data_IF_666439163930
#
_entry.id   IF_666439163930
#
_cell.length_a   1.000
_cell.length_b   1.000
_cell.length_c   1.000
_cell.angle_alpha   90.00
_cell.angle_beta   90.00
_cell.angle_gamma   90.00
#
_symmetry.space_group_name_H-M   'P 1'
#
loop_
_entity.id
_entity.type
_entity.pdbx_description
1 polymer ?
#
# COMPACT_ATOMS: atom_id res chain seq x y z
N UNK A 1 -57.89 8.23 24.04
CA UNK A 1 -56.94 7.38 22.77
C UNK A 1 -55.34 7.81 23.26
N UNK A 2 -54.77 6.97 24.01
CA UNK A 2 -53.59 6.74 24.47
C UNK A 2 -52.69 7.89 23.38
N UNK A 3 -51.71 8.77 23.22
CA UNK A 3 -50.99 9.75 22.69
C UNK A 3 -49.36 8.65 22.19
N UNK A 4 -49.23 8.96 20.61
CA UNK A 4 -48.58 7.73 20.54
C UNK A 4 -46.95 8.39 20.68
N UNK A 5 -46.41 7.78 21.48
CA UNK A 5 -44.64 8.34 21.76
C UNK A 5 -43.30 8.03 21.12
N UNK A 6 -42.06 8.35 21.26
CA UNK A 6 -41.09 7.75 20.27
C UNK A 6 -41.00 6.14 21.23
N UNK A 7 -41.70 6.20 22.66
CA UNK A 7 -41.00 4.77 23.18
C UNK A 7 -42.25 3.66 22.91
N UNK A 8 -43.16 4.10 22.40
CA UNK A 8 -43.96 2.88 22.32
C UNK A 8 -43.91 2.70 20.59
N UNK A 9 -43.16 3.70 19.65
CA UNK A 9 -42.85 2.98 18.52
C UNK A 9 -41.55 1.93 18.49
N UNK A 10 -40.78 2.57 19.66
CA UNK A 10 -39.56 1.90 20.11
C UNK A 10 -39.59 0.81 19.99
N UNK A 11 -40.94 0.48 20.98
CA UNK A 11 -40.89 -1.28 21.63
C UNK A 11 -41.73 -1.96 20.80
N UNK A 12 -42.53 -1.36 20.04
CA UNK A 12 -43.27 -2.06 18.70
C UNK A 12 -42.44 -2.66 18.09
N UNK A 13 -41.17 -1.77 17.25
CA UNK A 13 -40.08 -2.38 16.77
C UNK A 13 -39.57 -3.68 17.60
N UNK A 14 -39.37 -3.31 18.78
CA UNK A 14 -38.83 -4.20 19.65
C UNK A 14 -39.48 -5.61 19.94
N UNK A 15 -40.48 -5.71 19.83
CA UNK A 15 -41.57 -7.39 19.66
C UNK A 15 -41.58 -7.62 18.32
N UNK A 16 -41.27 -6.96 17.28
CA UNK A 16 -41.52 -7.36 15.87
C UNK A 16 -39.96 -7.99 15.65
N UNK A 17 -38.96 -7.58 15.70
CA UNK A 17 -37.48 -8.34 15.95
C UNK A 17 -37.68 -9.67 16.76
N UNK A 18 -38.25 -9.53 18.05
CA UNK A 18 -38.41 -10.29 18.76
C UNK A 18 -39.13 -11.74 18.14
N UNK A 19 -39.97 -10.86 17.56
CA UNK A 19 -40.77 -12.14 16.74
C UNK A 19 -40.60 -12.54 15.12
N UNK A 20 -39.20 -12.69 15.07
CA UNK A 20 -38.18 -12.99 13.78
C UNK A 20 -38.10 -11.93 12.86
N UNK A 21 -38.60 -10.68 12.59
CA UNK A 21 -38.34 -9.45 11.93
C UNK A 21 -37.83 -8.60 12.29
N UNK A 22 -36.42 -9.23 12.08
CA UNK A 22 -35.12 -7.79 12.13
C UNK A 22 -35.50 -6.79 11.40
N UNK A 23 -36.12 -6.55 10.60
CA UNK A 23 -36.53 -5.39 9.53
C UNK A 23 -38.12 -5.00 9.40
N UNK A 24 -38.62 -4.05 9.82
CA UNK A 24 -39.78 -3.80 9.87
C UNK A 24 -39.74 -2.35 8.96
N UNK A 25 -41.56 -1.88 8.01
CA UNK A 25 -41.27 -1.13 7.19
C UNK A 25 -42.84 -0.14 8.44
N UNK A 26 -42.24 1.37 7.76
CA UNK A 26 -43.53 2.27 8.64
C UNK A 26 -44.62 1.65 8.71
N UNK A 27 -45.48 0.99 7.88
CA UNK A 27 -46.43 -0.08 8.00
C UNK A 27 -46.47 -0.82 8.64
N UNK A 28 -45.84 -1.52 8.63
CA UNK A 28 -45.45 -2.83 10.09
C UNK A 28 -45.81 -1.86 11.32
N UNK A 29 -44.55 -0.90 11.55
CA UNK A 29 -45.01 -0.13 12.78
C UNK A 29 -46.37 0.67 13.04
N UNK A 30 -46.87 1.19 11.80
CA UNK A 30 -48.15 1.58 11.79
C UNK A 30 -49.35 0.56 12.44
N UNK A 31 -49.54 -0.59 11.88
CA UNK A 31 -50.14 -1.63 11.97
C UNK A 31 -49.92 -2.10 13.51
N UNK A 32 -48.70 -2.07 14.10
CA UNK A 32 -48.26 -2.77 15.69
C UNK A 32 -48.94 -1.46 16.11
N UNK A 33 -48.84 -0.04 16.12
CA UNK A 33 -48.84 0.78 17.01
C UNK A 33 -50.60 1.59 17.12
N UNK A 34 -51.08 1.12 16.36
CA UNK A 34 -52.34 1.81 15.43
C UNK A 34 -52.24 3.49 15.71
N UNK A 35 -51.17 3.67 15.56
CA UNK A 35 -51.01 4.89 14.94
C UNK A 35 -51.52 5.34 13.64
N UNK A 36 -51.65 7.16 13.98
CA UNK A 36 -51.16 7.72 12.60
C UNK A 36 -50.35 7.77 11.39
N UNK A 37 -50.07 7.27 10.50
CA UNK A 37 -49.19 7.40 9.85
C UNK A 37 -48.18 8.28 9.64
N UNK A 38 -48.90 9.74 9.58
CA UNK A 38 -47.63 10.99 9.73
C UNK A 38 -47.18 10.89 11.15
N UNK A 39 -47.98 10.58 12.08
CA UNK A 39 -47.30 10.68 13.94
C UNK A 39 -46.36 9.54 13.82
N UNK A 40 -46.63 8.41 13.60
CA UNK A 40 -45.84 6.99 13.01
C UNK A 40 -44.04 7.52 12.39
N UNK A 41 -44.34 8.15 11.13
CA UNK A 41 -43.26 8.75 10.27
C UNK A 41 -42.77 9.55 11.64
N UNK A 42 -42.62 10.81 11.88
CA UNK A 42 -42.58 11.82 12.54
C UNK A 42 -41.30 10.68 14.00
N UNK A 43 -42.07 9.91 14.92
CA UNK A 43 -41.26 8.90 15.63
C UNK A 43 -40.09 8.44 15.09
N UNK A 44 -40.13 7.41 14.08
CA UNK A 44 -39.32 7.36 13.14
C UNK A 44 -38.08 7.93 12.58
N UNK A 45 -37.87 9.19 12.35
CA UNK A 45 -37.58 9.97 11.83
C UNK A 45 -36.61 10.60 12.78
N UNK A 46 -37.27 11.00 14.73
CA UNK A 46 -36.76 11.24 15.38
C UNK A 46 -36.08 9.98 16.20
N UNK A 47 -36.29 8.76 16.44
CA UNK A 47 -35.77 7.77 16.74
C UNK A 47 -34.13 7.71 16.00
N UNK A 48 -34.41 7.56 14.48
CA UNK A 48 -33.33 7.57 13.48
C UNK A 48 -32.19 8.62 14.10
N UNK A 49 -33.06 10.06 14.11
CA UNK A 49 -31.93 10.95 14.73
C UNK A 49 -31.42 11.12 15.82
N UNK A 50 -31.60 10.44 16.81
CA UNK A 50 -31.55 9.91 18.10
C UNK A 50 -30.58 8.53 17.85
N UNK A 51 -30.21 7.96 16.87
CA UNK A 51 -29.10 7.12 16.79
C UNK A 51 -30.13 5.62 17.43
N UNK A 52 -31.24 5.81 17.88
CA UNK A 52 -32.05 4.49 18.12
C UNK A 52 -32.67 3.43 17.47
N UNK A 53 -32.60 3.71 15.98
CA UNK A 53 -33.03 3.01 14.75
C UNK A 53 -31.77 3.74 13.88
N UNK A 54 -31.63 2.70 12.63
CA UNK A 54 -30.80 2.57 11.54
C UNK A 54 -31.80 2.45 10.29
N UNK A 55 -31.52 3.11 9.64
CA UNK A 55 -32.74 3.22 8.28
C UNK A 55 -32.35 2.74 6.62
N UNK A 56 -32.39 1.62 6.26
CA UNK A 56 -31.99 1.40 5.30
C UNK A 56 -33.09 1.39 3.65
N UNK A 57 -32.75 1.53 2.64
CA UNK A 57 -33.71 1.20 1.50
C UNK A 57 -33.90 3.19 1.48
N UNK A 58 -34.75 3.26 0.11
CA UNK A 58 -35.31 4.27 -0.78
C UNK A 58 -36.67 4.55 -0.65
N UNK A 59 -37.17 5.31 -0.42
CA UNK A 59 -39.17 5.48 -0.77
C UNK A 59 -39.98 4.05 -0.28
N UNK A 60 -40.59 3.18 -1.34
CA UNK A 60 -41.71 2.20 -0.73
C UNK A 60 -40.63 1.60 -0.11
N UNK A 61 -39.48 0.83 -0.33
CA UNK A 61 -38.28 0.00 0.25
C UNK A 61 -37.30 0.66 1.42
N UNK A 62 -37.94 1.30 1.86
CA UNK A 62 -37.33 1.86 3.53
C UNK A 62 -37.45 0.85 4.47
N UNK A 63 -36.75 0.47 5.46
CA UNK A 63 -36.75 -0.27 6.38
C UNK A 63 -35.76 0.27 7.25
N UNK A 64 -36.97 -0.19 8.79
CA UNK A 64 -36.07 0.35 10.08
C UNK A 64 -35.97 -0.93 11.15
N UNK A 65 -34.41 -0.56 11.36
CA UNK A 65 -34.34 -1.73 12.42
C UNK A 65 -33.50 -1.32 13.78
N UNK A 66 -33.81 -2.08 15.19
CA UNK A 66 -32.87 -1.36 16.17
C UNK A 66 -31.35 -0.99 15.99
N UNK A 67 -31.07 -0.03 16.56
CA UNK A 67 -29.53 0.56 16.93
C UNK A 67 -28.81 -0.46 17.85
N UNK A 68 -27.97 -1.38 17.80
CA UNK A 68 -26.95 -2.37 18.32
C UNK A 68 -26.70 -1.55 19.22
N UNK A 69 -27.73 -1.46 20.73
CA UNK A 69 -27.03 -1.05 22.16
C UNK A 69 -25.74 -1.74 22.47
N UNK A 70 -24.52 -1.21 21.71
CA UNK A 70 -23.24 -1.80 22.47
C UNK A 70 -23.47 -1.84 24.57
N UNK A 71 -23.99 -3.08 25.17
CA UNK A 71 -24.39 -3.17 26.42
C UNK A 71 -22.53 -2.42 27.20
N UNK A 72 -23.10 -1.57 28.56
CA UNK A 72 -21.51 -1.14 28.98
C UNK A 72 -21.47 -2.78 29.47
N UNK A 73 -19.49 -2.68 29.05
CA UNK A 73 -18.59 -3.90 29.47
C UNK A 73 -17.99 -2.65 30.87
N UNK A 74 -18.86 -3.68 31.72
CA UNK A 74 -17.52 -3.55 33.14
C UNK A 74 -16.63 -3.38 32.93
N UNK A 75 -15.82 -2.67 33.38
CA UNK A 75 -14.43 -2.30 33.58
C UNK A 75 -14.07 -3.46 34.16
N UNK A 76 -13.61 -4.61 33.76
CA UNK A 76 -12.95 -5.66 34.54
C UNK A 76 -11.70 -5.76 32.83
N UNK A 77 -10.49 -5.13 32.97
CA UNK A 77 -9.68 -5.00 31.48
C UNK A 77 -9.92 -6.27 31.00
N UNK A 78 -9.91 -6.80 30.05
CA UNK A 78 -9.11 -7.87 29.66
C UNK A 78 -7.96 -7.06 29.12
N UNK A 79 -6.91 -6.90 28.81
CA UNK A 79 -5.85 -6.50 28.15
C UNK A 79 -6.78 -7.47 26.31
N UNK A 80 -7.25 -6.43 25.82
CA UNK A 80 -7.09 -6.65 24.37
C UNK A 80 -5.66 -6.48 24.28
N UNK A 81 -4.82 -7.76 24.16
CA UNK A 81 -3.50 -8.03 23.48
C UNK A 81 -4.26 -7.45 21.74
N UNK A 82 -3.35 -6.62 21.32
CA UNK A 82 -3.66 -6.20 19.96
C UNK A 82 -2.37 -7.40 19.70
N UNK A 83 -3.32 -8.92 19.72
CA UNK A 83 -2.68 -9.66 19.55
C UNK A 83 -1.55 -9.98 18.25
N UNK A 84 -1.46 -8.89 17.66
CA UNK A 84 -0.71 -8.74 16.49
C UNK A 84 0.92 -7.71 16.62
N UNK A 85 1.88 -8.19 15.77
CA UNK A 85 3.42 -7.67 16.25
C UNK A 85 2.84 -6.05 15.83
N UNK A 86 3.45 -5.48 17.16
CA UNK A 86 3.56 -4.01 17.30
C UNK A 86 4.52 -3.16 16.80
N UNK A 87 5.13 -2.21 16.78
CA UNK A 87 6.21 -1.35 16.77
C UNK A 87 6.46 -1.08 18.78
N UNK A 88 7.90 -1.20 19.32
CA UNK A 88 8.15 -1.07 20.25
C UNK A 88 8.40 1.06 20.38
N UNK A 89 6.95 1.24 21.08
CA UNK A 89 7.22 2.77 21.09
C UNK A 89 7.88 3.04 22.33
N UNK A 90 8.51 4.69 21.32
CA UNK A 90 9.71 5.34 22.47
C UNK A 90 8.87 6.47 23.11
N UNK A 91 10.01 6.74 24.35
CA UNK A 91 8.92 7.48 25.77
C UNK A 91 8.15 8.99 24.86
N UNK A 92 8.29 9.61 23.86
CA UNK A 92 7.47 10.36 23.30
C UNK A 92 6.29 9.76 22.18
N UNK A 93 6.62 8.70 21.85
CA UNK A 93 5.52 8.15 21.33
C UNK A 93 4.08 7.83 22.37
N UNK A 94 5.09 7.05 23.60
CA UNK A 94 4.00 6.50 24.33
C UNK A 94 3.11 7.78 24.86
N UNK A 95 3.89 9.01 25.81
CA UNK A 95 3.23 10.13 26.07
C UNK A 95 2.35 10.85 24.99
N UNK A 96 2.10 10.91 23.33
CA UNK A 96 1.69 10.81 22.30
C UNK A 96 0.32 10.29 22.65
N UNK A 97 0.40 8.88 22.82
CA UNK A 97 -0.38 8.16 22.84
C UNK A 97 -1.53 8.46 24.22
N UNK A 98 -1.26 8.98 25.22
CA UNK A 98 -1.51 8.89 26.59
C UNK A 98 -2.35 10.09 26.01
N UNK A 99 -1.80 11.63 24.82
CA UNK A 99 -2.87 12.39 24.63
C UNK A 99 -3.62 12.05 23.55
N UNK A 100 -3.82 11.09 22.81
CA UNK A 100 -4.90 10.79 22.02
C UNK A 100 -5.76 9.40 22.22
N UNK A 101 -5.73 8.95 23.32
CA UNK A 101 -6.67 8.18 24.12
C UNK A 101 -7.41 8.94 25.11
N UNK A 102 -7.55 10.18 24.90
CA UNK A 102 -8.65 11.17 25.26
C UNK A 102 -9.59 11.37 24.68
N UNK A 103 -10.77 11.45 25.48
CA UNK A 103 -11.87 11.27 24.11
C UNK A 103 -11.73 12.31 23.36
N UNK A 104 -13.10 12.21 22.15
CA UNK A 104 -12.79 13.66 20.88
C UNK A 104 -12.92 14.65 21.88
N UNK A 105 -14.36 14.67 22.49
CA UNK A 105 -14.57 16.25 23.23
C UNK A 105 -13.53 16.56 24.39
N UNK A 106 -12.66 16.18 24.62
CA UNK A 106 -11.48 16.41 25.71
C UNK A 106 -10.15 17.09 24.85
N UNK A 107 -10.51 16.67 23.73
CA UNK A 107 -9.29 17.31 22.50
C UNK A 107 -9.70 18.91 22.16
N UNK A 108 -8.72 19.28 21.90
CA UNK A 108 -9.23 20.85 20.92
C UNK A 108 -9.05 20.66 19.28
N UNK A 109 -10.20 20.90 18.80
CA UNK A 109 -9.94 21.37 17.42
C UNK A 109 -8.59 22.11 17.06
N UNK A 110 -8.37 21.70 15.72
CA UNK A 110 -7.49 22.15 15.44
C UNK A 110 -7.64 21.99 13.85
N UNK A 111 -6.77 22.79 12.97
CA UNK A 111 -6.32 22.96 11.29
C UNK A 111 -4.80 22.40 11.31
N UNK A 112 -5.13 22.50 9.67
CA UNK A 112 -3.63 22.91 9.14
C UNK A 112 -2.85 23.58 9.20
N UNK A 113 -1.64 23.65 9.71
CA UNK A 113 -0.81 24.38 10.05
C UNK A 113 0.51 24.79 9.17
N UNK A 114 0.52 25.14 8.07
CA UNK A 114 1.62 25.57 7.15
C UNK A 114 2.89 25.91 7.65
N UNK A 115 3.39 26.37 8.53
CA UNK A 115 5.10 26.26 9.39
C UNK A 115 5.24 25.20 9.60
N UNK A 116 4.75 23.96 10.07
CA UNK A 116 4.94 22.46 9.61
C UNK A 116 5.46 21.95 8.70
N UNK A 117 5.65 22.89 7.72
CA UNK A 117 6.34 22.81 6.40
C UNK A 117 7.29 23.25 5.86
N UNK A 118 6.88 25.15 6.44
CA UNK A 118 7.43 25.91 5.76
C UNK A 118 8.59 25.90 7.05
N UNK A 119 8.64 25.90 8.01
CA UNK A 119 9.67 25.74 9.25
C UNK A 119 10.98 24.38 8.81
N UNK A 120 10.73 23.33 8.12
CA UNK A 120 11.69 22.48 8.00
C UNK A 120 12.28 22.73 6.96
N UNK A 121 13.99 22.91 7.41
CA UNK A 121 14.79 23.47 6.25
C UNK A 121 15.15 21.83 5.78
N UNK A 122 15.38 21.79 4.23
CA UNK A 122 16.30 20.11 4.25
C UNK A 122 17.21 19.83 4.08
N UNK A 123 17.67 19.22 4.75
CA UNK A 123 19.17 18.34 5.00
C UNK A 123 19.31 19.18 6.13
N UNK A 124 18.64 20.71 7.23
CA UNK A 124 19.01 21.10 8.30
C UNK A 124 17.94 20.82 9.34
N UNK A 125 16.78 20.70 9.16
CA UNK A 125 15.51 20.06 10.37
C UNK A 125 15.57 18.78 9.55
N UNK A 126 15.14 18.14 10.17
CA UNK A 126 14.63 16.53 10.54
C UNK A 126 13.57 16.21 11.25
N UNK A 127 12.81 15.26 10.28
CA UNK A 127 11.20 14.84 11.28
C UNK A 127 12.02 13.31 12.26
N UNK A 128 12.77 12.52 11.55
CA UNK A 128 13.19 11.57 11.67
C UNK A 128 14.54 12.16 12.91
N UNK A 129 14.62 11.22 14.05
CA UNK A 129 16.52 11.35 14.54
C UNK A 129 17.12 11.16 12.97
N UNK A 130 18.18 11.89 13.30
CA UNK A 130 19.44 11.60 12.14
C UNK A 130 19.98 10.50 11.63
N UNK A 131 20.46 10.09 13.00
CA UNK A 131 20.86 8.91 13.06
C UNK A 131 20.34 7.49 13.12
N UNK A 132 19.05 7.68 13.13
CA UNK A 132 18.23 6.50 12.53
C UNK A 132 17.90 6.48 11.06
N UNK A 133 17.49 7.83 10.44
CA UNK A 133 17.60 7.85 8.96
C UNK A 133 18.40 7.31 7.95
N UNK A 134 19.72 7.77 8.86
CA UNK A 134 21.04 7.62 8.45
C UNK A 134 21.73 5.23 8.33
N UNK A 135 20.74 5.29 9.74
CA UNK A 135 21.26 3.95 10.36
C UNK A 135 20.03 3.07 9.05
N UNK A 136 18.96 3.48 8.67
CA UNK A 136 17.78 2.67 7.49
C UNK A 136 18.14 3.08 6.30
N UNK A 137 18.76 4.10 5.83
CA UNK A 137 18.82 4.25 4.46
C UNK A 137 20.30 3.19 4.29
N UNK A 138 21.47 3.04 5.29
CA UNK A 138 23.04 2.24 5.39
C UNK A 138 22.28 0.73 5.17
N UNK A 139 20.89 0.39 5.39
CA UNK A 139 20.44 -1.04 5.60
C UNK A 139 19.58 -1.10 4.92
N UNK A 140 18.73 -0.32 4.25
CA UNK A 140 17.94 -0.81 2.99
C UNK A 140 18.50 -0.08 1.80
N UNK A 141 19.88 0.33 1.46
CA UNK A 141 19.88 0.78 0.02
C UNK A 141 21.07 -0.50 -0.88
N UNK A 142 20.98 -0.78 -2.02
CA UNK A 142 21.50 -1.75 -2.91
C UNK A 142 22.83 -0.55 -2.56
N UNK A 143 24.06 -1.89 -2.43
CA UNK A 143 25.39 -1.67 -1.92
C UNK A 143 26.21 -1.17 -3.48
N UNK A 144 26.06 -1.66 -4.81
CA UNK A 144 25.88 -1.02 -5.83
C UNK A 144 25.82 0.01 -6.83
N UNK A 145 26.29 1.00 -7.19
CA UNK A 145 25.83 1.78 -8.02
C UNK A 145 25.00 1.14 -9.23
N UNK A 146 23.60 1.22 -9.24
CA UNK A 146 22.67 0.81 -10.45
C UNK A 146 21.68 2.16 -10.83
N UNK A 147 21.08 1.85 -11.85
CA UNK A 147 19.70 2.94 -12.28
C UNK A 147 19.18 2.80 -11.55
N UNK A 148 18.37 4.10 -11.24
CA UNK A 148 16.79 4.25 -10.33
C UNK A 148 15.59 2.92 -10.76
N UNK A 149 15.18 2.97 -9.47
CA UNK A 149 14.45 1.78 -9.93
C UNK A 149 14.76 0.24 -10.03
N UNK A 150 16.46 0.19 -10.19
CA UNK A 150 16.51 -1.62 -10.01
C UNK A 150 15.89 -1.85 -8.92
N UNK A 151 15.94 -1.96 -7.56
CA UNK A 151 15.58 -2.46 -6.26
C UNK A 151 14.10 -2.86 -6.65
N UNK A 152 13.52 -1.96 -7.00
CA UNK A 152 11.84 -1.96 -7.09
C UNK A 152 11.60 -2.99 -7.90
N UNK A 153 12.27 -3.14 -9.18
CA UNK A 153 11.93 -3.99 -10.51
C UNK A 153 12.51 -5.32 -9.75
N UNK A 154 13.73 -5.21 -9.12
CA UNK A 154 13.57 -6.86 -8.89
C UNK A 154 12.92 -7.49 -7.94
N UNK A 155 12.48 -6.85 -7.26
CA UNK A 155 11.52 -7.56 -6.13
C UNK A 155 10.15 -6.76 -6.57
N UNK A 156 9.81 -6.85 -7.58
CA UNK A 156 8.36 -6.33 -7.92
C UNK A 156 7.00 -7.47 -7.96
N UNK A 157 7.25 -8.35 -8.13
CA UNK A 157 6.14 -9.44 -7.76
C UNK A 157 6.13 -9.38 -6.61
N UNK A 158 6.80 -9.61 -5.50
CA UNK A 158 6.48 -9.58 -4.28
C UNK A 158 5.85 -8.32 -4.12
N UNK A 159 6.65 -7.00 -4.42
CA UNK A 159 6.20 -5.84 -3.96
C UNK A 159 4.62 -5.92 -3.87
N UNK A 160 4.05 -5.97 -5.46
CA UNK A 160 2.66 -5.97 -5.79
C UNK A 160 1.76 -6.35 -4.87
N UNK A 161 2.36 -7.71 -4.53
CA UNK A 161 0.74 -7.85 -3.50
C UNK A 161 1.57 -7.46 -1.90
N UNK A 162 2.41 -7.39 -1.58
CA UNK A 162 2.56 -6.77 -0.25
C UNK A 162 2.10 -5.08 -0.03
N UNK A 163 2.63 -4.36 -1.12
CA UNK A 163 2.24 -3.01 -0.60
C UNK A 163 0.37 -2.75 -0.98
N UNK A 164 0.21 -3.61 -2.25
CA UNK A 164 -1.25 -3.59 -2.50
C UNK A 164 -2.24 -3.69 -1.44
N UNK A 165 -1.97 -5.03 -1.04
CA UNK A 165 -2.72 -5.80 0.62
C UNK A 165 -2.73 -4.56 1.34
N UNK A 166 -1.26 -4.65 2.29
CA UNK A 166 -1.47 -3.94 3.08
C UNK A 166 -1.82 -2.34 3.41
N UNK A 167 -1.44 -1.98 2.44
CA UNK A 167 -1.81 -0.59 2.15
C UNK A 167 -3.30 -0.32 2.03
N UNK A 168 -4.10 -1.13 1.02
CA UNK A 168 -5.88 -1.46 1.05
C UNK A 168 -6.68 -1.52 2.82
N UNK A 169 -5.56 -2.76 3.12
CA UNK A 169 -6.06 -3.40 4.41
C UNK A 169 -6.55 -2.04 5.75
N UNK A 170 -5.09 -1.11 5.24
CA UNK A 170 -5.15 -0.09 6.24
C UNK A 170 -6.55 1.21 5.95
N UNK A 171 -7.34 1.05 4.86
CA UNK A 171 -8.64 1.78 4.53
C UNK A 171 -9.72 0.69 4.91
N UNK A 172 -9.63 -0.32 5.17
CA UNK A 172 -10.87 -1.41 5.72
C UNK A 172 -10.85 -2.17 4.72
N UNK A 173 -10.09 -2.73 3.89
CA UNK A 173 -10.12 -3.71 2.60
C UNK A 173 -10.73 -4.91 3.56
N UNK A 174 -11.50 -5.76 2.99
CA UNK A 174 -11.57 -7.24 3.38
C UNK A 174 -10.83 -8.20 2.68
N UNK A 175 -11.04 -8.14 1.80
CA UNK A 175 -9.37 -9.23 1.39
C UNK A 175 -8.43 -9.54 2.17
N UNK A 176 -8.30 -10.89 2.04
CA UNK A 176 -7.05 -11.39 2.84
C UNK A 176 -6.03 -11.98 1.71
N UNK A 177 -5.07 -11.48 2.18
CA UNK A 177 -3.35 -11.91 1.71
C UNK A 177 -3.25 -12.97 0.19
N UNK A 178 -4.00 -14.24 1.02
CA UNK A 178 -4.48 -15.42 -0.44
C UNK A 178 -5.41 -14.95 -1.70
N UNK A 179 -6.33 -14.03 -1.02
CA UNK A 179 -7.95 -13.72 -1.98
C UNK A 179 -6.89 -12.79 -3.00
N UNK A 180 -5.84 -11.57 -2.27
CA UNK A 180 -5.47 -10.50 -3.16
C UNK A 180 -4.47 -11.12 -4.49
N UNK A 181 -3.87 -12.36 -3.91
CA UNK A 181 -3.10 -12.96 -4.60
C UNK A 181 -4.12 -13.77 -6.13
N UNK A 182 -4.93 -14.35 -5.07
CA UNK A 182 -5.86 -14.96 -6.46
C UNK A 182 -6.69 -13.80 -7.12
N UNK A 183 -7.06 -12.59 -6.99
CA UNK A 183 -7.74 -11.76 -7.39
C UNK A 183 -6.58 -11.06 -8.55
N UNK A 184 -5.39 -10.86 -8.34
CA UNK A 184 -4.02 -10.62 -9.41
C UNK A 184 -3.96 -11.28 -10.43
N UNK A 185 -3.74 -12.93 -9.98
CA UNK A 185 -4.02 -13.56 -11.08
C UNK A 185 -5.03 -13.55 -11.84
N UNK A 186 -6.37 -13.50 -11.87
CA UNK A 186 -7.69 -13.24 -12.15
C UNK A 186 -7.62 -11.81 -13.21
N UNK A 187 -7.17 -11.17 -12.13
CA UNK A 187 -6.83 -9.67 -13.04
C UNK A 187 -7.98 -8.93 -13.47
N UNK A 188 -9.24 -9.01 -12.52
CA UNK A 188 -10.83 -9.00 -12.92
C UNK A 188 -11.46 -8.60 -11.56
N UNK A 189 -11.70 -7.66 -11.38
CA UNK A 189 -12.68 -6.72 -10.10
C UNK A 189 -13.89 -7.13 -9.91
N UNK A 190 -14.85 -7.42 -11.09
CA UNK A 190 -15.98 -7.50 -11.52
C UNK A 190 -16.94 -6.04 -10.90
N UNK A 191 -17.83 -6.09 -9.89
CA UNK A 191 -18.65 -4.98 -9.09
C UNK A 191 -18.00 -4.58 -8.16
N UNK A 192 -16.75 -5.67 -7.14
CA UNK A 192 -16.25 -5.66 -6.05
C UNK A 192 -15.10 -4.26 -5.70
N UNK A 193 -15.68 -3.03 -4.94
CA UNK A 193 -14.89 -1.93 -4.71
C UNK A 193 -13.94 -2.35 -4.04
N UNK A 194 -13.52 -3.31 -3.12
CA UNK A 194 -12.35 -3.89 -2.76
C UNK A 194 -11.65 -4.54 -3.88
N UNK A 195 -12.20 -5.03 -4.54
CA UNK A 195 -11.21 -5.52 -5.79
C UNK A 195 -10.55 -4.31 -6.25
N UNK A 196 -11.11 -3.25 -6.68
CA UNK A 196 -11.10 -2.42 -7.63
C UNK A 196 -9.70 -1.67 -7.06
N UNK A 197 -10.26 -1.35 -5.63
CA UNK A 197 -9.28 -0.74 -4.94
C UNK A 197 -7.46 -1.59 -4.96
N UNK A 198 -7.85 -2.93 -4.69
CA UNK A 198 -6.40 -3.48 -5.08
C UNK A 198 -5.99 -3.22 -6.14
N UNK A 199 -6.66 -3.65 -7.37
CA UNK A 199 -6.35 -3.74 -8.70
C UNK A 199 -5.41 -2.51 -9.13
N UNK A 200 -6.03 -1.16 -8.25
CA UNK A 200 -5.78 0.48 -8.56
C UNK A 200 -4.28 0.63 -8.13
N UNK A 201 -4.14 -0.23 -6.78
CA UNK A 201 -2.90 -0.12 -5.95
C UNK A 201 -1.79 -1.14 -6.86
N UNK A 202 -1.87 -1.82 -7.44
CA UNK A 202 -1.22 -2.78 -8.10
C UNK A 202 -0.92 -1.92 -9.57
N UNK A 203 -1.82 -1.37 -10.11
CA UNK A 203 -1.51 -0.23 -11.31
C UNK A 203 -0.64 0.96 -10.86
N UNK A 204 -1.10 1.79 -9.87
CA UNK A 204 -0.24 2.39 -9.56
C UNK A 204 1.39 2.37 -9.00
N UNK A 205 1.15 0.85 -8.26
CA UNK A 205 2.94 0.68 -8.13
C UNK A 205 3.51 0.25 -9.32
N UNK A 206 3.14 -0.27 -10.23
CA UNK A 206 3.63 -0.37 -11.77
C UNK A 206 3.97 0.89 -12.40
N UNK A 207 2.82 1.44 -12.47
CA UNK A 207 3.10 3.26 -13.06
C UNK A 207 4.67 3.71 -12.23
N UNK A 208 4.68 3.58 -11.00
CA UNK A 208 5.78 4.33 -9.84
C UNK A 208 6.84 3.69 -10.30
N UNK A 209 6.78 2.43 -10.75
CA UNK A 209 8.35 1.76 -11.16
C UNK A 209 8.75 2.14 -12.52
N UNK A 210 8.14 2.42 -13.64
CA UNK A 210 8.39 2.84 -14.48
C UNK A 210 8.23 4.21 -14.90
N UNK A 211 7.31 5.16 -14.36
CA UNK A 211 7.59 6.53 -14.43
C UNK A 211 8.91 7.09 -13.50
N UNK A 212 8.80 6.88 -12.08
CA UNK A 212 9.61 7.21 -11.55
C UNK A 212 10.98 7.36 -12.07
N UNK A 213 12.10 6.39 -12.73
CA UNK A 213 13.09 6.79 -13.12
C UNK A 213 13.23 7.85 -14.50
N UNK A 214 12.08 8.02 -14.65
CA UNK A 214 12.28 8.75 -16.22
C UNK A 214 11.74 10.37 -16.02
N UNK A 215 10.97 10.58 -14.76
CA UNK A 215 10.06 11.76 -14.38
C UNK A 215 10.32 12.50 -13.05
N UNK A 216 11.38 11.75 -12.06
CA UNK A 216 11.84 12.29 -10.64
C UNK A 216 10.03 12.77 -10.30
N UNK A 217 10.44 12.94 -9.11
CA UNK A 217 9.40 13.33 -8.10
C UNK A 217 8.57 15.33 -9.11
N UNK A 218 7.66 14.77 -8.81
CA UNK A 218 7.37 15.96 -9.60
C UNK A 218 5.36 16.32 -9.20
N UNK A 219 4.98 17.11 -9.21
CA UNK A 219 3.34 17.25 -8.90
C UNK A 219 2.48 16.64 -9.50
N UNK A 220 2.82 16.70 -11.21
CA UNK A 220 2.39 15.52 -12.40
C UNK A 220 2.03 14.38 -12.04
N UNK A 221 3.53 13.76 -11.77
CA UNK A 221 3.75 12.69 -10.64
C UNK A 221 2.13 11.90 -9.89
N UNK A 222 2.78 12.76 -8.60
CA UNK A 222 1.80 12.41 -8.01
C UNK A 222 0.07 12.43 -7.80
N UNK A 223 -0.22 13.83 -8.98
CA UNK A 223 -1.60 13.85 -9.26
C UNK A 223 -2.17 12.56 -10.03
N UNK A 224 -1.12 12.20 -10.92
CA UNK A 224 -1.57 11.01 -11.85
C UNK A 224 -1.58 9.62 -10.97
N UNK A 225 -0.41 9.38 -10.15
CA UNK A 225 -0.47 8.53 -8.90
C UNK A 225 -2.14 8.38 -8.54
N UNK A 226 -2.19 9.47 -7.69
CA UNK A 226 -3.45 9.30 -7.52
C UNK A 226 -4.97 9.36 -8.64
N UNK A 227 -4.29 9.65 -9.72
CA UNK A 227 -5.29 9.40 -10.57
C UNK A 227 -6.16 8.14 -10.73
N UNK A 228 -4.72 6.72 -11.04
CA UNK A 228 -4.22 5.85 -11.10
C UNK A 228 -5.02 4.69 -10.14
N UNK A 229 -5.08 5.37 -8.45
CA UNK A 229 -4.80 5.11 -7.35
C UNK A 229 -6.40 4.85 -7.37
N UNK A 230 -7.15 6.19 -7.77
CA UNK A 230 -8.34 6.43 -7.84
C UNK A 230 -9.57 5.82 -8.44
N UNK A 231 -9.04 5.51 -9.69
CA UNK A 231 -9.88 5.12 -11.01
C UNK A 231 -10.99 4.32 -10.50
N UNK A 232 -12.75 4.55 -10.97
CA UNK A 232 -13.40 3.62 -10.62
C UNK A 232 -13.68 3.34 -8.83
N UNK A 233 -13.25 4.71 -8.16
CA UNK A 233 -13.99 4.80 -6.40
C UNK A 233 -13.96 5.98 -6.42
N UNK A 234 -13.96 7.13 -7.23
CA UNK A 234 -14.14 8.54 -7.16
C UNK A 234 -15.50 8.17 -7.80
N UNK A 235 -16.62 9.10 -7.18
CA UNK A 235 -17.94 9.25 -7.41
C UNK A 235 -17.88 10.43 -8.98
N UNK A 236 -17.22 11.39 -8.49
CA UNK A 236 -16.90 12.39 -9.55
C UNK A 236 -15.67 12.16 -9.98
N UNK A 237 -15.73 11.48 -11.44
CA UNK A 237 -14.30 11.06 -12.38
C UNK A 237 -13.66 12.41 -12.99
N UNK A 238 -14.30 13.79 -12.80
CA UNK A 238 -13.27 14.70 -13.30
C UNK A 238 -12.44 14.61 -11.75
N UNK A 239 -12.50 14.70 -10.59
CA UNK A 239 -11.80 14.77 -9.47
C UNK A 239 -10.41 14.25 -9.45
N UNK A 240 -10.07 13.21 -10.45
CA UNK A 240 -9.07 12.53 -11.02
C UNK A 240 -7.74 13.20 -10.85
N UNK A 241 -7.05 13.25 -9.66
CA UNK A 241 -5.76 13.90 -9.79
C UNK A 241 -5.94 15.20 -9.86
N UNK A 242 -7.03 15.95 -9.50
CA UNK A 242 -6.92 16.81 -9.36
C UNK A 242 -7.07 17.80 -7.64
N UNK A 243 -6.73 18.64 -7.92
CA UNK A 243 -6.49 19.45 -6.21
C UNK A 243 -8.24 19.72 -6.03
N UNK A 244 -8.55 18.99 -4.82
CA UNK A 244 -9.75 19.49 -4.65
C UNK A 244 -10.26 20.57 -4.39
N UNK A 245 -11.75 21.02 -4.66
CA UNK A 245 -12.50 22.45 -4.55
C UNK A 245 -13.09 22.21 -3.46
N UNK A 246 -13.66 21.25 -3.22
CA UNK A 246 -14.52 20.83 -2.31
C UNK A 246 -14.47 20.43 -0.44
N UNK A 247 -15.06 20.73 0.24
CA UNK A 247 -14.81 20.69 1.99
C UNK A 247 -14.33 18.97 1.76
N UNK A 248 -13.38 18.96 2.66
CA UNK A 248 -13.27 17.26 3.56
C UNK A 248 -12.99 17.10 4.48
N UNK A 249 -13.39 16.56 5.53
CA UNK A 249 -13.05 16.14 6.64
C UNK A 249 -13.18 14.68 6.81
N UNK A 250 -11.65 14.58 8.34
CA UNK A 250 -11.67 13.36 8.62
C UNK A 250 -12.24 12.63 9.94
N UNK A 251 -12.92 11.67 9.77
CA UNK A 251 -13.78 11.06 10.58
C UNK A 251 -12.53 10.63 11.71
N UNK A 252 -13.61 10.27 13.18
CA UNK A 252 -12.56 10.42 14.46
C UNK A 252 -11.34 11.24 15.01
N UNK A 253 -11.75 12.50 14.37
CA UNK A 253 -10.47 13.56 14.81
C UNK A 253 -10.94 14.76 15.00
N UNK A 254 -10.04 15.27 16.09
CA UNK A 254 -10.28 16.94 16.02
C UNK A 254 -9.51 18.00 14.74
N UNK A 255 -9.03 17.25 13.72
CA UNK A 255 -8.34 17.99 12.77
C UNK A 255 -9.35 18.47 11.91
N UNK A 256 -9.37 19.61 11.28
CA UNK A 256 -10.28 19.88 9.99
C UNK A 256 -8.96 20.21 9.31
N UNK A 257 -8.71 19.41 7.65
CA UNK A 257 -8.01 19.96 6.70
C UNK A 257 -7.86 21.32 6.41
N UNK A 258 -7.02 22.25 5.90
CA UNK A 258 -7.42 23.44 5.02
C UNK A 258 -8.23 23.04 4.02
N UNK A 259 -9.21 23.93 3.88
CA UNK A 259 -10.70 23.88 3.05
C UNK A 259 -10.39 24.61 1.97
N UNK A 260 -8.77 25.60 2.09
CA UNK A 260 -8.49 27.00 0.98
C UNK A 260 -7.65 25.98 -0.60
N UNK A 261 -8.49 25.67 -1.61
CA UNK A 261 -7.53 25.45 -3.12
C UNK A 261 -6.80 25.99 -3.43
N UNK A 262 -6.27 27.34 -2.84
CA UNK A 262 -5.07 28.09 -3.43
C UNK A 262 -4.05 28.10 -2.58
N UNK A 263 -4.47 27.23 -0.90
CA UNK A 263 -3.31 27.13 0.06
C UNK A 263 -3.36 25.41 -0.55
N UNK A 264 -4.08 24.38 -0.78
CA UNK A 264 -3.34 22.92 -1.34
C UNK A 264 -2.84 23.08 -1.96
N UNK A 265 -2.71 23.75 -3.19
CA UNK A 265 -2.15 24.11 -4.47
C UNK A 265 -0.63 24.98 -3.87
N UNK A 266 -0.49 25.71 -3.54
CA UNK A 266 0.86 26.19 -2.94
C UNK A 266 1.56 25.21 -2.03
N UNK A 267 0.79 24.05 -0.98
CA UNK A 267 1.69 23.42 -0.31
C UNK A 267 1.93 22.40 -0.43
N UNK A 268 1.57 21.97 -1.18
CA UNK A 268 1.38 20.38 -2.41
C UNK A 268 2.55 20.73 -2.93
N UNK A 269 2.99 22.03 -4.11
CA UNK A 269 4.58 22.31 -4.61
C UNK A 269 5.47 22.26 -3.38
N UNK A 270 4.68 23.27 -2.31
CA UNK A 270 6.27 23.56 -1.41
C UNK A 270 6.76 21.92 -0.54
N UNK A 271 5.64 21.14 -0.04
CA UNK A 271 5.96 20.29 0.32
C UNK A 271 6.81 18.99 -0.83
N UNK A 272 6.69 19.24 -2.21
CA UNK A 272 7.60 18.49 -3.42
C UNK A 272 8.60 18.90 -3.71
N UNK A 273 8.55 20.19 -3.11
CA UNK A 273 10.03 21.13 -3.30
C UNK A 273 10.88 20.51 -2.17
N UNK A 274 10.47 20.97 -1.50
CA UNK A 274 11.12 20.53 -0.13
C UNK A 274 11.77 19.07 -0.22
N UNK A 275 10.61 18.14 -0.32
CA UNK A 275 11.38 16.55 -0.81
C UNK A 275 12.19 16.14 -1.97
N UNK A 276 12.03 17.01 -2.76
CA UNK A 276 13.44 16.37 -4.11
C UNK A 276 14.60 17.30 -3.42
N UNK A 277 14.58 18.04 -2.15
CA UNK A 277 16.13 18.49 -1.75
C UNK A 277 16.52 17.95 -0.57
N UNK A 278 15.81 16.98 0.10
CA UNK A 278 16.16 16.17 1.12
C UNK A 278 16.87 15.16 0.66
N UNK A 279 18.08 15.12 0.97
CA UNK A 279 19.68 14.34 0.55
C UNK A 279 19.27 12.79 1.14
N UNK A 280 18.66 12.70 2.20
CA UNK A 280 18.30 11.18 2.61
C UNK A 280 16.95 10.74 2.22
N UNK A 281 17.37 9.54 1.41
CA UNK A 281 16.02 8.96 0.62
C UNK A 281 14.85 8.17 1.74
N UNK A 282 15.35 7.97 2.69
CA UNK A 282 14.81 7.57 4.13
C UNK A 282 13.61 8.81 4.40
N UNK A 283 14.72 9.83 5.04
CA UNK A 283 14.00 11.25 5.51
C UNK A 283 12.79 11.61 4.14
N UNK A 284 13.41 11.65 3.48
CA UNK A 284 12.09 12.34 1.93
C UNK A 284 11.24 11.48 1.83
N UNK A 285 11.44 10.21 1.84
CA UNK A 285 9.88 9.07 1.56
C UNK A 285 9.13 9.40 3.21
N UNK A 286 10.07 9.77 4.30
CA UNK A 286 8.98 9.91 5.71
C UNK A 286 8.41 10.93 5.38
N UNK A 287 8.92 12.46 5.33
CA UNK A 287 8.80 13.16 4.87
C UNK A 287 7.27 13.63 4.34
N UNK A 288 7.45 12.69 2.64
CA UNK A 288 6.20 12.75 1.87
C UNK A 288 5.27 11.90 2.64
N UNK A 289 5.20 10.64 2.97
CA UNK A 289 4.19 10.09 3.77
C UNK A 289 3.60 11.14 4.36
N UNK A 290 4.00 11.76 5.60
CA UNK A 290 3.67 13.03 6.99
C UNK A 290 2.73 13.80 5.87
N UNK A 291 3.67 14.29 5.26
CA UNK A 291 2.93 15.81 4.84
C UNK A 291 1.83 15.86 3.58
N UNK A 292 2.11 15.04 2.76
CA UNK A 292 0.97 14.24 1.51
C UNK A 292 -0.49 14.17 2.45
N UNK A 293 -0.28 12.92 3.67
CA UNK A 293 -1.48 12.65 4.44
C UNK A 293 -1.97 14.06 5.12
N UNK A 294 -1.24 14.58 5.72
CA UNK A 294 -1.51 15.93 6.21
C UNK A 294 -2.69 17.36 5.99
N UNK A 295 -1.64 17.40 4.68
CA UNK A 295 -2.29 18.50 3.79
C UNK A 295 -3.88 18.16 3.09
N UNK A 296 -4.41 16.82 2.65
CA UNK A 296 -5.23 16.33 2.07
C UNK A 296 -5.37 16.97 0.80
N UNK A 297 -4.51 16.96 -0.22
CA UNK A 297 -4.89 17.85 -1.27
C UNK A 297 -5.91 17.16 -2.32
N UNK A 298 -6.35 16.15 -2.19
CA UNK A 298 -7.52 15.32 -2.96
C UNK A 298 -9.08 15.38 -2.08
N UNK A 299 -10.29 14.63 -3.05
CA UNK A 299 -11.21 14.89 -2.46
C UNK A 299 -11.18 13.66 -1.62
N UNK A 300 -10.68 12.36 -2.06
CA UNK A 300 -10.27 10.85 -1.39
C UNK A 300 -8.89 10.98 -1.37
N UNK A 301 -8.45 9.27 -0.94
CA UNK A 301 -7.81 8.38 -1.39
C UNK A 301 -5.58 9.19 -1.05
N UNK A 302 -6.05 10.41 -0.24
CA UNK A 302 -4.83 10.92 0.16
C UNK A 302 -3.70 10.09 1.40
N UNK A 303 -4.49 8.89 1.94
CA UNK A 303 -3.71 8.26 2.64
C UNK A 303 -2.81 7.23 1.98
N UNK A 304 -4.27 6.63 0.88
CA UNK A 304 -2.91 5.79 -0.14
C UNK A 304 -2.04 6.40 -0.96
N UNK A 305 -2.49 7.40 -1.88
CA UNK A 305 -1.42 8.47 -2.14
C UNK A 305 -0.18 8.40 -1.85
N UNK A 306 0.16 8.79 -0.13
CA UNK A 306 1.23 9.05 0.95
C UNK A 306 1.71 8.07 0.96
N UNK A 307 1.39 7.31 1.07
CA UNK A 307 2.14 5.78 1.38
C UNK A 307 2.63 5.28 -0.08
N UNK A 308 1.78 5.56 -1.04
CA UNK A 308 2.72 4.82 -2.33
C UNK A 308 3.46 6.17 -2.82
N UNK A 309 3.83 7.62 -2.59
CA UNK A 309 4.28 8.42 -3.21
C UNK A 309 5.66 8.50 -1.84
N UNK A 310 5.73 8.08 -0.93
CA UNK A 310 6.81 7.53 0.20
C UNK A 310 7.81 6.61 -0.57
N UNK A 311 7.61 5.57 -1.46
CA UNK A 311 8.37 4.65 -2.80
C UNK A 311 9.13 5.64 -2.85
N UNK A 312 8.63 7.06 -3.62
CA UNK A 312 9.42 7.75 -4.84
C UNK A 312 11.01 7.63 -4.43
N UNK A 313 11.34 8.53 -3.22
CA UNK A 313 12.65 8.57 -3.17
C UNK A 313 13.34 7.61 -3.01
N UNK A 314 12.67 6.64 -2.36
CA UNK A 314 13.60 5.07 -2.14
C UNK A 314 13.50 4.05 -3.62
N UNK A 315 13.00 4.30 -4.51
CA UNK A 315 12.92 3.95 -5.62
C UNK A 315 14.26 4.93 -6.23
N UNK A 316 13.88 6.12 -6.52
CA UNK A 316 15.23 6.74 -7.42
C UNK A 316 16.97 6.71 -6.67
N UNK A 317 16.69 6.15 -5.37
CA UNK A 317 18.43 5.70 -4.45
C UNK A 317 18.23 4.75 -4.33
N UNK A 318 17.85 3.29 -5.32
CA UNK A 318 17.87 2.03 -5.46
C UNK A 318 17.49 1.62 -3.53
N UNK A 319 16.96 1.88 -2.73
CA UNK A 319 16.70 1.67 -1.36
C UNK A 319 15.74 0.51 -1.14
N UNK A 320 15.79 -0.73 -0.25
CA UNK A 320 14.53 -1.42 -0.55
C UNK A 320 13.40 -0.37 -0.36
N UNK A 321 12.32 -1.19 -0.99
CA UNK A 321 10.88 -0.34 -1.01
C UNK A 321 10.38 -0.57 0.02
N UNK A 322 8.72 0.55 1.30
CA UNK A 322 8.55 0.16 1.99
C UNK A 322 7.27 -0.18 1.79
N UNK A 323 6.69 -1.12 2.23
CA UNK A 323 5.39 -2.02 2.57
C UNK A 323 4.32 -2.23 2.98
N UNK A 324 4.38 -1.07 4.32
CA UNK A 324 3.53 -1.10 5.78
C UNK A 324 3.06 -2.52 5.80
N UNK A 325 3.70 -3.62 5.54
CA UNK A 325 3.91 -4.84 6.32
C UNK A 325 3.47 -4.90 7.59
N UNK A 326 2.40 -5.92 7.80
CA UNK A 326 1.85 -6.09 9.49
C UNK A 326 1.71 -4.75 10.19
N UNK A 327 1.41 -3.53 9.85
CA UNK A 327 0.71 -2.50 10.78
C UNK A 327 -0.55 -2.94 10.76
N UNK A 328 -0.84 -2.58 12.40
CA UNK A 328 -2.20 -2.47 12.55
C UNK A 328 -2.75 -0.93 11.90
N UNK A 329 -4.60 -1.77 12.02
CA UNK A 329 -5.22 0.03 11.64
C UNK A 329 -5.02 0.93 13.03
N UNK A 330 -5.11 0.33 14.07
CA UNK A 330 -4.59 1.00 14.86
C UNK A 330 -3.64 1.88 15.28
N UNK A 331 -2.19 1.26 15.14
CA UNK A 331 -1.59 1.64 15.13
C UNK A 331 -0.61 2.77 13.95
N UNK A 332 -1.55 2.52 12.46
CA UNK A 332 -1.45 3.46 12.02
C UNK A 332 -2.04 4.99 12.13
N UNK A 333 -3.35 4.39 12.26
CA UNK A 333 -4.73 5.79 12.99
C UNK A 333 -3.54 6.74 13.77
N UNK A 334 -3.33 5.89 15.01
CA UNK A 334 -2.30 6.57 15.84
C UNK A 334 -1.25 7.34 15.35
N UNK A 335 -0.49 6.76 14.73
CA UNK A 335 0.63 7.68 14.28
C UNK A 335 0.20 8.79 13.12
N UNK A 336 -1.09 8.64 12.63
CA UNK A 336 -1.31 9.84 11.47
C UNK A 336 -2.33 10.64 12.44
N UNK A 337 -3.10 10.22 13.34
CA UNK A 337 -3.72 11.44 14.46
C UNK A 337 -2.46 12.54 14.98
N UNK A 338 -1.44 11.56 15.56
CA UNK A 338 -0.13 12.23 16.48
C UNK A 338 -0.08 13.78 15.31
N UNK A 339 0.46 13.57 14.19
CA UNK A 339 0.57 14.51 13.09
C UNK A 339 -0.70 15.44 13.19
N UNK A 340 -1.55 14.87 13.03
CA UNK A 340 -2.84 15.81 12.24
C UNK A 340 -3.41 16.61 13.33
N UNK A 341 -3.15 15.84 15.23
CA UNK A 341 -3.61 16.73 15.73
C UNK A 341 -2.94 17.49 16.94
N UNK A 342 -1.54 17.13 16.63
CA UNK A 342 -0.41 17.72 17.53
C UNK A 342 0.98 17.76 17.03
N UNK A 343 1.14 18.11 15.46
CA UNK A 343 2.24 18.04 14.93
C UNK A 343 3.14 17.15 14.94
N UNK A 344 3.33 15.95 15.98
CA UNK A 344 4.14 15.28 16.75
C UNK A 344 4.33 14.00 15.68
N UNK A 345 5.63 13.54 14.98
CA UNK A 345 6.07 12.92 14.39
C UNK A 345 6.28 11.38 15.01
N UNK A 346 6.62 11.17 16.62
CA UNK A 346 6.98 10.37 17.27
C UNK A 346 6.51 8.85 17.32
N UNK A 347 5.18 9.04 16.98
CA UNK A 347 4.19 7.60 16.84
C UNK A 347 4.77 6.99 15.22
N UNK A 348 4.68 8.30 14.03
CA UNK A 348 5.04 7.92 12.91
C UNK A 348 6.50 7.35 12.37
N UNK A 349 7.44 8.04 12.98
CA UNK A 349 8.70 7.72 13.35
C UNK A 349 8.89 6.08 13.56
N UNK A 350 8.91 6.06 15.02
CA UNK A 350 8.56 4.36 15.35
C UNK A 350 8.03 3.58 14.32
N UNK A 351 6.78 3.98 13.78
CA UNK A 351 5.43 2.97 13.21
C UNK A 351 6.78 2.85 11.54
N UNK A 352 7.31 3.65 11.25
CA UNK A 352 8.04 3.75 10.14
C UNK A 352 9.34 2.83 10.08
N UNK A 353 10.32 2.99 11.14
CA UNK A 353 11.58 2.63 11.45
C UNK A 353 10.99 1.16 11.57
N UNK A 354 10.11 0.81 12.15
CA UNK A 354 9.34 -0.49 12.43
C UNK A 354 8.78 -1.31 10.93
N UNK A 355 7.73 -0.37 10.47
CA UNK A 355 7.75 -1.74 9.08
C UNK A 355 8.68 -1.06 7.96
N UNK A 356 9.59 -0.33 7.99
CA UNK A 356 11.14 0.26 6.45
C UNK A 356 11.67 -1.81 7.02
N UNK A 357 12.33 -1.60 8.63
CA UNK A 357 12.53 -2.86 8.50
C UNK A 357 12.47 -3.87 8.32
N UNK A 358 11.34 -4.18 8.55
CA UNK A 358 10.50 -5.30 8.18
C UNK A 358 10.74 -5.74 6.73
N UNK A 359 10.46 -4.47 5.23
CA UNK A 359 10.25 -4.35 4.24
C UNK A 359 12.09 -5.05 3.93
N UNK A 360 12.66 -4.46 4.19
CA UNK A 360 14.29 -4.42 4.19
C UNK A 360 14.86 -6.22 3.85
N UNK A 361 14.72 -6.57 5.63
CA UNK A 361 14.56 -7.60 5.69
C UNK A 361 13.95 -8.60 4.41
N UNK A 362 12.71 -8.55 4.56
CA UNK A 362 12.09 -9.49 3.44
C UNK A 362 12.77 -9.48 2.46
N UNK A 363 12.82 -8.44 1.56
CA UNK A 363 12.88 -7.93 0.01
C UNK A 363 14.43 -8.45 -0.03
N UNK A 364 15.39 -8.53 0.87
CA UNK A 364 16.79 -9.23 0.88
C UNK A 364 16.25 -10.51 0.56
N UNK A 365 16.06 -11.31 1.31
CA UNK A 365 15.25 -12.77 1.08
C UNK A 365 15.08 -12.77 -0.27
N UNK A 366 14.08 -12.10 -0.76
CA UNK A 366 13.43 -12.18 -1.97
C UNK A 366 14.90 -12.26 -3.25
N UNK A 367 15.12 -11.32 -3.13
CA UNK A 367 16.23 -10.72 -3.85
C UNK A 367 17.98 -12.00 -4.00
N UNK A 368 17.99 -12.53 -2.76
CA UNK A 368 18.70 -13.82 -2.45
C UNK A 368 17.96 -15.01 -3.57
N UNK A 369 16.71 -15.30 -3.27
CA UNK A 369 16.25 -16.11 -3.94
C UNK A 369 16.18 -16.49 -5.47
N UNK A 370 16.02 -15.17 -5.66
CA UNK A 370 15.70 -15.41 -7.36
C UNK A 370 17.36 -15.82 -7.97
N UNK A 371 18.34 -15.84 -7.09
CA UNK A 371 19.95 -15.92 -7.47
C UNK A 371 20.38 -14.75 -8.22
N UNK A 372 21.68 -14.55 -7.95
CA UNK A 372 22.79 -13.32 -8.65
C UNK A 372 22.67 -14.10 -10.20
N UNK A 373 22.06 -13.38 -11.33
CA UNK A 373 22.63 -14.22 -12.46
C UNK A 373 23.86 -13.79 -12.76
N UNK A 374 24.48 -15.01 -12.95
CA UNK A 374 25.62 -15.23 -13.18
C UNK A 374 26.80 -13.93 -13.86
N UNK A 375 27.70 -13.52 -13.80
CA UNK A 375 28.02 -12.35 -14.29
C UNK A 375 28.77 -12.43 -15.70
N UNK A 376 29.29 -13.80 -15.35
CA UNK A 376 30.04 -14.38 -16.88
C UNK A 376 28.72 -14.76 -17.94
N UNK A 377 27.74 -15.42 -17.22
CA UNK A 377 26.46 -15.86 -18.35
C UNK A 377 25.98 -14.66 -18.70
N UNK A 378 25.80 -13.35 -18.30
CA UNK A 378 25.67 -12.30 -19.04
C UNK A 378 26.41 -11.57 -19.98
N UNK A 379 27.48 -11.76 -19.40
CA UNK A 379 28.91 -11.04 -20.39
C UNK A 379 29.03 -11.98 -22.02
N UNK A 380 28.77 -13.19 -21.51
CA UNK A 380 28.93 -14.00 -22.39
C UNK A 380 28.15 -14.91 -23.15
N UNK A 381 26.96 -14.23 -23.09
CA UNK A 381 25.34 -14.96 -23.00
C UNK A 381 25.75 -15.29 -24.85
N UNK A 382 25.81 -14.39 -25.92
CA UNK A 382 26.22 -14.57 -27.43
C UNK A 382 26.54 -15.59 -27.46
N UNK A 383 28.05 -15.54 -27.16
CA UNK A 383 29.19 -16.22 -27.50
C UNK A 383 28.97 -17.74 -26.45
N UNK A 384 28.02 -17.92 -25.44
CA UNK A 384 27.93 -19.12 -24.88
C UNK A 384 26.27 -20.00 -26.07
N UNK A 385 25.75 -19.29 -25.94
CA UNK A 385 24.70 -19.37 -27.41
C UNK A 385 25.39 -20.50 -28.42
N UNK A 386 26.28 -19.15 -28.75
CA UNK A 386 27.13 -20.33 -30.32
C UNK A 386 27.87 -21.19 -30.08
N UNK A 387 28.78 -21.50 -28.43
CA UNK A 387 29.73 -22.37 -28.41
C UNK A 387 28.70 -23.64 -27.93
N UNK A 388 27.60 -23.86 -26.92
CA UNK A 388 26.66 -24.53 -27.22
C UNK A 388 26.35 -25.09 -28.77
N UNK A 389 25.90 -24.27 -29.97
CA UNK A 389 25.76 -24.62 -30.99
C UNK A 389 26.84 -25.39 -31.23
N UNK A 390 28.48 -24.99 -31.47
CA UNK A 390 29.82 -25.84 -32.12
C UNK A 390 29.58 -26.99 -31.66
N UNK A 391 29.17 -27.17 -30.78
CA UNK A 391 29.38 -28.77 -29.67
C UNK A 391 28.22 -29.08 -29.90
N UNK A 392 26.91 -29.02 -30.02
CA UNK A 392 25.72 -30.02 -30.41
C UNK A 392 25.96 -30.25 -31.62
N UNK A 393 25.54 -28.89 -32.58
CA UNK A 393 25.39 -29.28 -33.78
C UNK A 393 26.59 -29.19 -34.34
N UNK A 394 27.83 -28.86 -34.13
CA UNK A 394 28.58 -29.02 -35.57
C UNK A 394 29.78 -30.61 -34.69
N UNK A 395 29.38 -30.75 -33.59
CA UNK A 395 30.15 -32.26 -32.63
C UNK A 395 31.85 -31.62 -32.72
N UNK A 396 31.85 -30.46 -32.28
CA UNK A 396 33.73 -30.06 -31.72
C UNK A 396 33.84 -30.22 -30.42
N UNK A 397 34.42 -30.34 -29.64
CA UNK A 397 34.94 -30.26 -27.65
C UNK A 397 34.91 -29.14 -27.38
N UNK A 398 34.39 -29.42 -26.51
CA UNK A 398 33.78 -28.50 -25.23
C UNK A 398 35.46 -27.20 -25.50
N UNK A 399 36.72 -27.33 -25.46
CA UNK A 399 37.88 -27.12 -25.87
C UNK A 399 38.05 -26.38 -27.31
N UNK A 400 37.59 -27.30 -28.47
CA UNK A 400 37.80 -26.30 -29.28
C UNK A 400 36.73 -25.21 -29.85
N UNK A 401 35.36 -25.66 -28.96
CA UNK A 401 34.66 -24.72 -29.20
C UNK A 401 35.22 -23.16 -28.44
N UNK A 402 35.80 -23.45 -27.41
CA UNK A 402 36.41 -22.04 -26.68
C UNK A 402 37.43 -21.91 -27.24
N UNK A 403 38.45 -22.56 -27.95
CA UNK A 403 39.49 -21.61 -29.08
C UNK A 403 39.09 -21.17 -29.90
N UNK A 404 37.82 -21.77 -30.48
CA UNK A 404 37.77 -20.86 -32.00
C UNK A 404 36.62 -19.85 -31.52
N UNK A 405 36.34 -19.54 -30.42
CA UNK A 405 35.43 -18.46 -29.88
C UNK A 405 36.68 -16.89 -29.70
N UNK A 406 37.96 -17.54 -29.63
CA UNK A 406 38.65 -17.01 -28.81
C UNK A 406 38.32 -16.62 -27.26
N UNK A 407 37.39 -17.35 -26.70
CA UNK A 407 36.94 -17.21 -25.25
C UNK A 407 38.50 -18.07 -24.13
N UNK A 408 39.83 -18.21 -24.60
CA UNK A 408 40.42 -18.99 -23.49
C UNK A 408 40.41 -18.39 -22.34
N UNK A 409 40.79 -19.15 -21.16
CA UNK A 409 41.12 -18.72 -19.70
C UNK A 409 41.82 -17.55 -19.66
N UNK A 410 43.22 -17.54 -20.52
CA UNK A 410 43.30 -15.93 -20.39
C UNK A 410 42.54 -15.01 -21.20
N UNK A 411 41.57 -14.84 -21.99
CA UNK A 411 40.92 -13.92 -22.43
C UNK A 411 39.02 -13.80 -21.92
N UNK A 412 38.56 -14.93 -21.40
CA UNK A 412 37.49 -14.89 -20.77
C UNK A 412 37.91 -16.16 -19.72
N UNK A 413 38.37 -15.46 -18.09
CA UNK A 413 38.39 -16.79 -17.38
C UNK A 413 36.96 -17.35 -16.94
N UNK A 414 36.78 -18.38 -16.64
CA UNK A 414 35.68 -19.40 -15.89
C UNK A 414 34.83 -19.23 -17.23
N UNK A 415 34.88 -19.08 -18.39
CA UNK A 415 33.78 -19.49 -19.53
C UNK A 415 34.13 -20.73 -19.79
N UNK A 416 34.99 -21.77 -20.25
CA UNK A 416 34.83 -22.84 -20.44
C UNK A 416 34.14 -23.70 -19.23
N UNK A 417 34.39 -23.63 -18.21
CA UNK A 417 33.81 -24.20 -16.98
C UNK A 417 32.42 -23.76 -17.05
N UNK A 418 31.43 -22.69 -17.24
CA UNK A 418 30.63 -22.54 -17.48
C UNK A 418 30.05 -23.45 -18.37
N UNK A 419 30.61 -22.99 -19.89
CA UNK A 419 30.13 -24.19 -20.92
C UNK A 419 29.67 -25.65 -20.43
N UNK A 420 30.49 -26.04 -20.03
CA UNK A 420 30.70 -27.50 -19.36
C UNK A 420 29.14 -27.88 -18.71
N UNK A 421 29.05 -26.56 -17.63
CA UNK A 421 28.02 -27.30 -17.13
C UNK A 421 27.10 -26.50 -17.58
N UNK A 422 26.74 -25.94 -18.41
CA UNK A 422 25.48 -25.96 -19.18
C UNK A 422 25.13 -26.85 -20.35
N UNK A 423 26.40 -27.35 -21.11
CA UNK A 423 25.99 -28.64 -21.33
C UNK A 423 25.47 -29.76 -20.31
N UNK A 424 26.34 -30.20 -19.07
CA UNK A 424 25.42 -31.02 -18.73
C UNK A 424 24.18 -30.82 -18.23
N UNK A 425 23.43 -29.75 -18.46
CA UNK A 425 21.88 -29.33 -17.83
C UNK A 425 21.03 -29.41 -19.38
N UNK A 426 21.70 -29.37 -20.10
CA UNK A 426 21.56 -29.11 -21.75
C UNK A 426 20.23 -30.42 -21.74
N UNK A 427 18.82 -30.13 -22.37
CA UNK A 427 18.02 -31.36 -22.32
C UNK A 427 16.93 -30.74 -23.71
N UNK A 428 16.45 -31.85 -24.24
CA UNK A 428 15.36 -31.52 -25.41
C UNK A 428 14.20 -30.66 -24.68
N UNK A 429 13.75 -30.33 -23.62
CA UNK A 429 13.03 -29.59 -23.06
C UNK A 429 13.57 -28.26 -22.79
N UNK A 430 15.01 -27.59 -22.88
CA UNK A 430 15.48 -26.47 -22.60
C UNK A 430 16.20 -26.14 -23.89
N UNK A 431 16.77 -26.30 -24.84
CA UNK A 431 17.12 -26.47 -25.90
C UNK A 431 16.95 -25.38 -26.85
N UNK A 432 15.96 -24.69 -27.28
CA UNK A 432 15.63 -23.84 -27.34
C UNK A 432 16.25 -22.54 -27.28
N UNK A 433 16.19 -22.29 -26.48
CA UNK A 433 16.93 -21.35 -25.80
C UNK A 433 18.82 -20.74 -25.90
N UNK A 434 19.38 -22.06 -26.85
CA UNK A 434 20.51 -22.22 -27.25
C UNK A 434 20.07 -22.22 -28.87
N UNK A 435 19.16 -21.71 -29.41
CA UNK A 435 18.91 -21.62 -31.25
C UNK A 435 18.85 -23.77 -31.40
N UNK A 436 19.00 -24.25 -30.50
CA UNK A 436 19.26 -25.82 -31.18
C UNK A 436 18.19 -26.36 -31.71
N UNK A 437 17.93 -27.39 -32.16
CA UNK A 437 16.52 -28.00 -32.58
C UNK A 437 16.40 -29.23 -31.54
N UNK A 438 14.83 -29.62 -31.66
CA UNK A 438 15.13 -30.45 -30.55
C UNK A 438 15.65 -32.05 -30.96
N UNK A 439 15.57 -32.15 -32.57
CA UNK A 439 16.14 -33.46 -33.01
C UNK A 439 17.57 -33.23 -32.94
N UNK A 440 18.37 -32.26 -33.27
CA UNK A 440 19.80 -32.38 -32.87
C UNK A 440 20.40 -32.51 -31.66
N UNK A 441 19.73 -32.31 -30.67
CA UNK A 441 19.41 -31.94 -29.07
C UNK A 441 19.63 -33.68 -28.65
N UNK A 442 18.67 -34.25 -29.25
CA UNK A 442 18.15 -35.65 -28.92
C UNK A 442 19.39 -36.27 -29.59
N UNK A 443 20.27 -36.27 -30.79
CA UNK A 443 20.86 -37.01 -31.32
C UNK A 443 22.50 -36.65 -30.63
N UNK A 444 22.28 -35.74 -29.89
CA UNK A 444 23.63 -35.14 -29.34
C UNK A 444 23.48 -36.10 -27.97
N UNK A 445 22.12 -36.15 -27.56
CA UNK A 445 22.47 -36.68 -26.00
C UNK A 445 22.20 -38.29 -26.58
N UNK A 446 21.60 -39.11 -26.94
CA UNK A 446 22.08 -40.07 -27.66
C UNK A 446 23.25 -40.98 -27.21
N UNK A 447 23.77 -39.56 -28.25
CA UNK A 447 25.66 -39.94 -27.71
C UNK A 447 26.43 -39.80 -26.88
N UNK A 448 25.86 -40.16 -26.18
CA UNK A 448 26.25 -39.81 -24.57
C UNK A 448 27.06 -38.41 -24.10
N UNK A 449 26.51 -37.52 -25.12
CA UNK A 449 27.07 -35.95 -24.59
C UNK A 449 28.21 -35.51 -25.13
N UNK A 450 28.80 -36.17 -26.25
CA UNK A 450 30.22 -35.74 -26.56
C UNK A 450 30.65 -33.95 -26.25
N UNK A 451 31.55 -34.04 -26.12
CA UNK A 451 32.31 -32.61 -25.46
C UNK A 451 33.76 -32.79 -25.50
#
# INVERSE_FOLDING_TARGET
MSKLTPETVLDAIRRLAQAGQPEVSSTDVIHATHGSSASVRRHLDALCASGQLTRSGQARATRYRLAEVAAPVRTTTPEESSAGPSPAWSPAAVELGHKLDLPLAARDPVTYRREFVEDYVPNKSWLMPKDLAEALYRDGRLREQQPAGTYARKVLEQLLIDLSWSSSRLEGNRYTLLATEDLFRRGTAGSDTDAVMLLNHKAAIEFLVDAVPLQGLSTALIRNLHAVLMQDLLADTDALGVIREKLVNISDTVYVPTQAPAVLAEMLETILAKARLIKNPVEAAFFLWVNLAYLQPFEDGNKRTSRLAANIPLMLYNCSPLSFLDVSPHDYAQAMLGVYEFQDVSRAVDLFAWTYRRSIKKYVVVMESMGAPNPLRLRYREHLTEAIGLVVRDRKSAQAAVAELGLTEDHAPGFQAMLLDELKKLEVFNCARYRLTLTATQAWIDANRPH
#
